data_IF_255113530012
#
_entry.id   IF_255113530012
#
_cell.length_a   1.000
_cell.length_b   1.000
_cell.length_c   1.000
_cell.angle_alpha   90.00
_cell.angle_beta   90.00
_cell.angle_gamma   90.00
#
_symmetry.space_group_name_H-M   'P 1'
#
loop_
_entity.id
_entity.type
_entity.pdbx_description
1 polymer ?
#
# COMPACT_ATOMS: atom_id res chain seq x y z
N UNK A 1 -14.92 -13.84 -10.30
CA UNK A 1 -14.78 -12.43 -10.41
C UNK A 1 -13.55 -11.28 -10.50
N UNK A 2 -13.73 -11.39 -11.83
CA UNK A 2 -12.37 -10.44 -12.07
C UNK A 2 -12.33 -8.95 -11.42
N UNK A 3 -11.46 -9.10 -10.57
CA UNK A 3 -10.98 -7.39 -9.95
C UNK A 3 -10.47 -6.53 -10.78
N UNK A 4 -11.65 -5.95 -11.37
CA UNK A 4 -10.67 -4.74 -12.43
C UNK A 4 -10.21 -3.29 -11.99
N UNK A 5 -8.81 -3.92 -12.62
CA UNK A 5 -7.76 -2.67 -11.67
C UNK A 5 -7.87 -1.43 -11.68
N UNK A 6 -8.41 -0.31 -10.82
CA UNK A 6 -8.59 1.01 -10.83
C UNK A 6 -7.66 1.78 -10.98
N UNK A 7 -6.74 2.55 -12.12
CA UNK A 7 -5.92 2.94 -11.85
C UNK A 7 -5.61 3.80 -10.41
N UNK A 8 -4.64 4.44 -9.58
CA UNK A 8 -4.48 4.83 -8.72
C UNK A 8 -5.04 6.36 -8.94
N UNK A 9 -4.84 7.00 -10.41
CA UNK A 9 -5.62 8.49 -10.71
C UNK A 9 -6.38 8.30 -10.73
N UNK A 10 -7.66 7.50 -11.32
CA UNK A 10 -8.61 7.59 -11.10
C UNK A 10 -10.17 7.11 -10.01
N UNK A 11 -9.31 7.00 -8.47
CA UNK A 11 -9.67 7.22 -7.62
C UNK A 11 -10.95 8.11 -7.38
N UNK A 12 -12.08 8.36 -7.66
CA UNK A 12 -13.39 8.89 -7.46
C UNK A 12 -13.60 9.80 -5.85
N UNK A 13 -12.50 9.51 -5.00
CA UNK A 13 -12.62 10.28 -4.19
C UNK A 13 -11.68 11.35 -3.27
N UNK A 14 -11.61 12.10 -4.76
CA UNK A 14 -10.61 13.37 -3.98
C UNK A 14 -11.15 14.43 -3.29
N UNK A 15 -10.77 14.91 -2.80
CA UNK A 15 -10.39 14.99 -1.15
C UNK A 15 -12.00 15.74 -0.42
N UNK A 16 -12.42 16.27 -1.05
CA UNK A 16 -13.51 17.25 -0.75
C UNK A 16 -15.12 17.21 -1.29
N UNK A 17 -14.94 16.35 -2.67
CA UNK A 17 -16.65 16.35 -3.23
C UNK A 17 -17.19 15.50 -3.33
N UNK A 18 -16.59 14.57 -3.13
CA UNK A 18 -17.21 12.91 -3.51
C UNK A 18 -17.92 12.13 -2.35
N UNK A 19 -18.97 11.68 -2.36
CA UNK A 19 -19.76 10.64 -2.14
C UNK A 19 -19.03 9.14 -2.15
N UNK A 20 -18.03 8.85 -2.61
CA UNK A 20 -17.73 7.95 -3.22
C UNK A 20 -16.41 7.41 -2.11
N UNK A 21 -16.49 5.49 -1.93
CA UNK A 21 -15.53 5.00 -1.22
C UNK A 21 -14.41 4.86 -2.15
N UNK A 22 -12.99 5.32 -0.81
CA UNK A 22 -12.29 4.75 -1.55
C UNK A 22 -11.62 3.34 -1.57
N UNK A 23 -10.94 3.16 -3.01
CA UNK A 23 -10.88 1.74 -3.43
C UNK A 23 -10.27 0.85 -2.75
N UNK A 24 -9.99 -0.43 -2.12
CA UNK A 24 -8.94 -0.98 -1.27
C UNK A 24 -7.62 -0.66 -2.18
N UNK A 25 -6.01 -0.35 -1.63
CA UNK A 25 -4.82 -0.89 -2.22
C UNK A 25 -4.55 -1.94 -3.34
N UNK A 26 -5.52 -3.00 -3.06
CA UNK A 26 -5.45 -4.55 -3.75
C UNK A 26 -6.39 -4.69 -4.78
N UNK A 27 -7.07 -3.73 -4.68
CA UNK A 27 -7.97 -2.86 -6.41
C UNK A 27 -7.99 -2.12 -6.97
N UNK A 28 -6.29 -1.43 -6.69
CA UNK A 28 -5.31 -0.78 -7.13
C UNK A 28 -4.17 -1.78 -7.84
N UNK A 29 -4.22 -3.36 -7.29
CA UNK A 29 -2.96 -3.66 -7.66
C UNK A 29 -2.64 -4.02 -9.33
N UNK A 30 -1.60 -3.76 -9.99
CA UNK A 30 -1.38 -4.33 -11.18
C UNK A 30 -0.05 -5.23 -11.28
N UNK A 31 0.10 -6.25 -11.63
CA UNK A 31 1.02 -6.94 -12.01
C UNK A 31 2.67 -6.82 -12.11
N UNK A 32 3.28 -6.81 -11.49
CA UNK A 32 4.42 -5.91 -12.33
C UNK A 32 4.99 -4.65 -11.41
N UNK A 33 4.05 -4.15 -10.94
CA UNK A 33 4.20 -2.57 -9.91
C UNK A 33 5.28 -2.70 -9.16
N UNK A 34 5.72 -1.91 -8.78
CA UNK A 34 6.52 -2.14 -7.36
C UNK A 34 6.36 -0.26 -7.10
N UNK A 35 6.32 0.01 -5.28
CA UNK A 35 6.50 1.17 -5.01
C UNK A 35 8.03 1.17 -4.32
N UNK A 36 8.52 0.06 -4.31
CA UNK A 36 9.88 0.34 -3.53
C UNK A 36 11.29 0.76 -4.78
N UNK A 37 12.08 1.63 -4.33
CA UNK A 37 13.15 1.66 -5.13
C UNK A 37 13.85 2.06 -3.90
N UNK A 38 15.50 1.48 -4.21
CA UNK A 38 16.15 0.63 -2.77
C UNK A 38 17.62 1.35 -3.48
N UNK A 39 18.11 1.99 -2.56
CA UNK A 39 19.13 2.16 -3.46
C UNK A 39 20.16 1.26 -3.49
N UNK A 40 21.38 1.22 -4.76
CA UNK A 40 22.10 0.39 -4.74
C UNK A 40 23.11 0.24 -4.17
N UNK A 41 23.33 -1.15 -3.46
CA UNK A 41 24.61 -0.98 -2.15
C UNK A 41 25.37 -2.04 -3.15
N UNK A 42 26.52 -1.62 -2.72
CA UNK A 42 27.82 -2.85 -3.16
C UNK A 42 27.50 -4.28 -2.48
N UNK A 43 26.90 -4.32 -1.80
CA UNK A 43 26.57 -5.33 -1.26
C UNK A 43 26.14 -6.50 -2.67
N UNK A 44 26.93 -7.40 -2.28
CA UNK A 44 26.20 -8.95 -2.91
C UNK A 44 25.37 -9.91 -2.43
N UNK A 45 24.38 -10.08 -3.63
CA UNK A 45 22.62 -10.27 -3.45
C UNK A 45 23.17 -11.41 -2.61
N UNK A 46 22.44 -11.90 -2.32
CA UNK A 46 22.24 -13.67 -1.12
C UNK A 46 20.56 -14.01 -1.08
N UNK A 47 20.61 -15.39 -1.37
CA UNK A 47 19.37 -15.58 -1.45
C UNK A 47 18.96 -16.11 0.07
N UNK A 48 17.04 -16.22 0.21
CA UNK A 48 16.91 -15.95 1.38
C UNK A 48 17.18 -17.62 1.90
N UNK A 49 17.36 -18.57 1.12
CA UNK A 49 17.85 -20.20 1.35
C UNK A 49 19.71 -20.02 2.25
N UNK A 50 20.07 -19.06 1.46
CA UNK A 50 21.36 -19.06 2.12
C UNK A 50 21.58 -18.35 3.56
N UNK A 51 20.57 -17.92 4.04
CA UNK A 51 20.35 -16.97 5.46
C UNK A 51 19.58 -17.49 6.27
N UNK A 52 18.56 -18.04 5.79
CA UNK A 52 17.60 -18.95 6.81
C UNK A 52 17.57 -19.80 6.45
N UNK A 53 17.40 -20.99 7.85
CA UNK A 53 17.23 -22.40 7.73
C UNK A 53 15.54 -22.51 7.07
N UNK A 54 15.84 -23.45 6.26
CA UNK A 54 14.23 -24.27 5.62
C UNK A 54 13.21 -24.07 6.70
N UNK A 55 13.26 -24.93 7.78
CA UNK A 55 12.54 -24.65 8.85
C UNK A 55 11.38 -23.70 9.05
N UNK A 56 12.26 -22.03 8.70
CA UNK A 56 11.55 -21.25 9.22
C UNK A 56 11.12 -20.55 7.34
N UNK A 57 11.26 -21.03 6.81
CA UNK A 57 10.75 -20.26 5.46
C UNK A 57 9.52 -20.75 5.11
N UNK A 58 8.58 -19.71 4.60
CA UNK A 58 7.60 -19.51 3.99
C UNK A 58 7.38 -19.74 2.56
N UNK A 59 7.05 -20.89 2.05
CA UNK A 59 7.23 -21.34 0.47
C UNK A 59 5.98 -20.79 -0.02
N UNK A 60 5.02 -19.73 0.31
CA UNK A 60 3.91 -19.40 -0.25
C UNK A 60 4.07 -18.02 -0.50
N UNK A 61 3.75 -17.94 -1.38
CA UNK A 61 4.24 -16.01 -1.76
C UNK A 61 3.04 -15.70 -1.72
N UNK A 62 2.93 -14.51 -0.30
CA UNK A 62 1.79 -14.15 0.14
C UNK A 62 1.41 -12.60 -1.12
N UNK A 63 0.43 -12.82 -0.84
CA UNK A 63 -0.29 -11.58 -1.78
C UNK A 63 -0.31 -9.78 -1.20
N UNK A 64 0.50 -9.88 -1.56
CA UNK A 64 0.96 -7.87 -1.34
C UNK A 64 0.57 -7.48 -2.86
N UNK A 65 -0.13 -5.75 -2.34
CA UNK A 65 -0.42 -5.38 -3.24
C UNK A 65 0.55 -4.74 -4.30
N UNK A 66 0.82 -4.84 -5.59
CA UNK A 66 1.62 -4.18 -6.72
C UNK A 66 1.20 -3.28 -7.54
N UNK A 67 1.97 -2.00 -6.38
CA UNK A 67 1.21 -0.39 -6.74
C UNK A 67 2.64 0.12 -6.79
N UNK A 68 2.24 1.56 -7.80
CA UNK A 68 3.41 2.50 -7.81
C UNK A 68 3.71 3.08 -6.56
N UNK A 69 4.51 3.85 -6.43
CA UNK A 69 5.05 4.66 -5.28
C UNK A 69 3.92 6.00 -5.41
N UNK A 70 3.53 6.58 -6.45
CA UNK A 70 2.61 7.26 -6.43
C UNK A 70 1.21 7.18 -6.01
N UNK A 71 1.01 6.02 -6.53
CA UNK A 71 -0.39 5.42 -6.53
C UNK A 71 -0.54 4.81 -4.40
N UNK A 72 0.71 4.85 -3.99
CA UNK A 72 0.59 4.37 -2.79
C UNK A 72 0.41 5.73 -2.03
N UNK A 73 1.05 6.62 -2.32
CA UNK A 73 1.03 8.02 -1.51
C UNK A 73 -0.08 8.56 -2.06
N UNK A 74 -0.56 8.18 -3.09
CA UNK A 74 -1.90 9.43 -3.47
C UNK A 74 -3.53 8.34 -2.67
N UNK A 75 -3.40 7.20 -2.23
CA UNK A 75 -4.09 6.37 -1.75
C UNK A 75 -4.00 6.94 -0.16
N UNK A 76 -2.74 6.65 0.25
CA UNK A 76 -3.10 6.81 2.05
C UNK A 76 -3.03 8.55 2.17
N UNK A 77 -2.96 9.34 1.31
CA UNK A 77 -3.18 10.43 1.79
C UNK A 77 -4.61 11.26 1.07
N UNK A 78 -5.70 10.25 0.59
CA UNK A 78 -6.82 10.49 0.38
C UNK A 78 -7.24 9.83 1.57
N UNK A 79 -6.79 8.54 2.03
CA UNK A 79 -7.43 7.80 3.49
C UNK A 79 -7.26 8.50 4.71
N UNK A 80 -5.86 9.36 4.84
CA UNK A 80 -5.42 9.98 5.67
C UNK A 80 -6.93 11.71 5.81
N UNK A 81 -7.19 12.28 4.59
CA UNK A 81 -8.09 13.05 4.94
C UNK A 81 -9.60 12.49 5.89
N UNK A 82 -9.86 11.37 5.49
CA UNK A 82 -10.99 10.41 6.30
C UNK A 82 -11.27 10.15 7.50
N UNK A 83 -9.79 10.39 7.82
CA UNK A 83 -9.60 9.88 9.21
C UNK A 83 -9.54 11.18 10.55
N UNK A 84 -10.05 11.21 11.54
CA UNK A 84 -9.60 12.39 12.48
C UNK A 84 -7.96 11.67 13.25
N UNK A 85 -7.79 12.73 13.52
CA UNK A 85 -6.66 12.89 14.56
C UNK A 85 -6.52 13.88 15.41
N UNK A 86 -5.84 13.69 16.41
CA UNK A 86 -5.27 14.76 17.47
C UNK A 86 -4.82 16.44 17.02
N UNK A 87 -4.17 16.26 16.29
CA UNK A 87 -3.79 17.23 14.72
C UNK A 87 -4.70 18.37 14.34
N UNK A 88 -5.83 17.86 14.39
CA UNK A 88 -6.88 18.21 13.30
C UNK A 88 -8.13 18.69 14.70
N UNK A 89 -7.74 18.53 16.55
CA UNK A 89 -8.58 18.84 17.07
C UNK A 89 -8.53 18.14 18.50
N UNK A 90 -9.44 18.66 19.47
CA UNK A 90 -9.20 17.87 20.38
C UNK A 90 -10.08 15.97 20.37
N UNK A 91 -9.57 15.53 21.45
CA UNK A 91 -9.71 13.96 21.05
C UNK A 91 -10.00 13.84 23.04
N UNK A 92 -11.53 14.02 22.97
CA UNK A 92 -11.72 14.27 24.30
C UNK A 92 -12.22 12.37 25.01
N UNK A 93 -11.01 11.07 24.85
CA UNK A 93 -11.45 10.11 25.18
C UNK A 93 -11.00 9.30 26.20
N UNK A 94 -11.81 9.83 27.31
CA UNK A 94 -11.65 8.83 28.56
C UNK A 94 -11.59 7.60 28.15
N UNK A 95 -10.57 6.88 29.46
CA UNK A 95 -10.81 5.26 29.63
C UNK A 95 -11.78 4.69 30.31
#
# INVERSE_FOLDING_TARGET
MTMQAQPGGRASSAPLLGNGTEPTIFEMSVAGRSALQLRTTHVPARTLEELVPTSHLNPDVIPLAEVSERDLVAHFTRLSHRQFAVDLGAYPLGS
#
